data_IF_308015494772
#
_entry.id   IF_308015494772
#
_cell.length_a   1.000
_cell.length_b   1.000
_cell.length_c   1.000
_cell.angle_alpha   90.00
_cell.angle_beta   90.00
_cell.angle_gamma   90.00
#
_symmetry.space_group_name_H-M   'P 1'
#
loop_
_entity.id
_entity.type
_entity.pdbx_description
1 polymer ?
#
# COMPACT_ATOMS: atom_id res chain seq x y z
N UNK A 1 -6.06 -2.63 22.25
CA UNK A 1 -5.61 -3.03 21.87
C UNK A 1 -4.53 -2.35 20.65
N UNK A 2 -3.29 -2.14 21.04
CA UNK A 2 -2.74 -1.56 20.68
C UNK A 2 -2.38 -1.77 18.80
N UNK A 3 -2.59 -1.01 17.96
CA UNK A 3 -2.06 -1.36 16.93
C UNK A 3 -0.61 -1.32 16.73
N UNK A 4 -0.15 -2.31 16.42
CA UNK A 4 1.32 -3.10 16.16
C UNK A 4 1.73 -2.99 15.05
N UNK A 5 0.86 -3.16 13.91
CA UNK A 5 1.09 -2.65 12.67
C UNK A 5 0.24 -1.93 11.53
N UNK A 6 0.77 -0.72 11.98
CA UNK A 6 -0.52 0.57 10.98
C UNK A 6 -0.45 0.05 9.39
N UNK A 7 0.89 -0.37 9.22
CA UNK A 7 0.36 -0.99 7.33
C UNK A 7 -0.82 -1.66 7.04
N UNK A 8 -0.50 -3.04 8.04
CA UNK A 8 -1.46 -3.86 8.14
C UNK A 8 -3.14 -3.65 8.42
N UNK A 9 -2.65 -2.87 9.14
CA UNK A 9 -4.69 -1.96 9.44
C UNK A 9 -4.70 -1.25 8.45
N UNK A 10 -3.91 -0.72 7.91
CA UNK A 10 -4.13 -0.09 6.51
C UNK A 10 -5.37 -0.92 5.10
N UNK A 11 -4.06 -1.91 5.01
CA UNK A 11 -4.63 -2.91 3.97
C UNK A 11 -5.80 -3.37 4.67
N UNK A 12 -6.24 -3.66 6.04
CA UNK A 12 -7.50 -4.52 6.40
C UNK A 12 -8.53 -3.81 6.02
N UNK A 13 -8.69 -2.12 6.46
CA UNK A 13 -9.25 -1.18 5.63
C UNK A 13 -10.00 -1.07 4.85
N UNK A 14 -8.69 -1.50 3.43
CA UNK A 14 -9.07 -1.19 2.59
C UNK A 14 -9.94 -2.17 1.85
N UNK A 15 -9.54 -3.69 2.55
CA UNK A 15 -10.18 -4.58 1.92
C UNK A 15 -11.42 -4.78 2.40
N UNK A 16 -11.74 -4.39 3.59
CA UNK A 16 -13.30 -4.30 4.00
C UNK A 16 -13.84 -3.31 3.37
N UNK A 17 -13.06 -2.28 3.46
CA UNK A 17 -14.30 -0.89 2.52
C UNK A 17 -14.60 -1.85 1.31
N UNK A 18 -13.93 -2.34 0.57
CA UNK A 18 -14.15 -3.29 -0.83
C UNK A 18 -15.32 -3.96 -0.32
N UNK A 19 -15.21 -4.86 0.38
CA UNK A 19 -16.51 -6.24 0.54
C UNK A 19 -17.47 -5.33 0.94
N UNK A 20 -17.93 -4.25 1.57
CA UNK A 20 -18.93 -3.51 1.33
C UNK A 20 -19.12 -2.50 0.37
N UNK A 21 -18.48 -2.14 -0.38
CA UNK A 21 -18.12 -1.47 -1.45
C UNK A 21 -18.53 0.02 -1.15
N UNK A 22 -17.63 0.25 0.05
CA UNK A 22 -17.25 1.42 0.30
C UNK A 22 -17.02 2.59 -0.83
N UNK A 23 -16.85 3.82 -1.19
CA UNK A 23 -17.07 5.17 -1.76
C UNK A 23 -15.02 5.17 -1.58
N UNK A 24 -15.07 5.29 -0.28
CA UNK A 24 -13.51 5.84 0.61
C UNK A 24 -13.31 5.30 1.78
N UNK A 25 -12.45 4.86 2.76
CA UNK A 25 -12.22 4.57 3.75
C UNK A 25 -11.12 6.06 4.12
N UNK A 26 -11.25 5.62 5.48
CA UNK A 26 -10.35 6.69 6.50
C UNK A 26 -10.13 6.27 7.53
N UNK A 27 -8.37 6.61 7.68
CA UNK A 27 -7.52 5.96 8.68
C UNK A 27 -6.59 7.16 9.30
N UNK A 28 -6.09 7.22 10.75
CA UNK A 28 -4.77 7.57 10.51
C UNK A 28 -4.51 7.92 9.79
N UNK A 29 -3.53 9.04 9.34
CA UNK A 29 -2.25 9.66 8.51
C UNK A 29 -1.43 9.15 9.20
N UNK A 30 -0.30 8.75 8.47
CA UNK A 30 1.26 9.57 8.02
C UNK A 30 1.80 9.23 7.26
N UNK A 31 3.78 9.43 7.22
CA UNK A 31 4.05 9.95 6.22
C UNK A 31 4.10 8.36 5.08
N UNK A 32 3.89 7.19 5.78
CA UNK A 32 4.40 5.90 5.62
C UNK A 32 2.97 5.98 4.78
N UNK A 33 2.01 5.64 5.04
CA UNK A 33 0.83 5.37 4.53
C UNK A 33 0.46 6.60 3.57
N UNK A 34 0.37 7.78 3.53
CA UNK A 34 0.86 8.70 2.25
C UNK A 34 1.39 8.23 1.15
N UNK A 35 2.32 7.79 1.62
CA UNK A 35 3.56 7.04 0.65
C UNK A 35 3.05 5.68 -0.22
N UNK A 36 2.19 5.28 0.52
CA UNK A 36 1.79 4.09 0.26
C UNK A 36 0.76 4.26 -1.07
N UNK A 37 -0.43 4.86 -0.13
CA UNK A 37 -1.60 5.77 -0.99
C UNK A 37 -1.01 5.93 -2.62
N UNK A 38 0.32 6.63 -2.31
CA UNK A 38 0.41 7.76 -3.67
C UNK A 38 0.91 6.69 -5.00
N UNK A 39 2.00 5.55 -4.24
CA UNK A 39 1.89 4.20 -5.22
C UNK A 39 0.91 3.83 -5.73
N UNK A 40 0.23 3.14 -4.84
CA UNK A 40 -1.54 2.87 -5.27
C UNK A 40 -2.01 3.54 -6.47
N UNK A 41 -2.39 4.79 -6.30
CA UNK A 41 -2.76 5.92 -6.81
C UNK A 41 -2.44 5.70 -8.56
N UNK A 42 -1.16 6.27 -8.64
CA UNK A 42 0.31 6.00 -9.29
C UNK A 42 0.09 4.45 -10.33
N UNK A 43 -0.07 3.63 -9.62
CA UNK A 43 -0.35 2.55 -10.53
C UNK A 43 -1.70 2.15 -10.65
N UNK A 44 -2.94 2.74 -10.41
CA UNK A 44 -4.26 2.90 -11.03
C UNK A 44 -4.90 1.92 -9.93
N UNK A 45 -4.50 1.80 -8.89
CA UNK A 45 -5.49 0.79 -7.90
C UNK A 45 -6.11 1.21 -7.13
N UNK A 46 -6.36 2.83 -6.87
CA UNK A 46 -6.89 3.73 -6.35
C UNK A 46 -7.62 4.91 -6.97
N UNK A 47 -8.32 5.29 -6.44
CA UNK A 47 -8.66 6.48 -7.17
C UNK A 47 -8.09 7.92 -7.07
N UNK A 48 -8.34 8.00 -5.41
CA UNK A 48 -7.21 8.66 -5.17
C UNK A 48 -6.90 9.20 -3.08
N UNK A 49 -6.32 10.02 -2.91
CA UNK A 49 -6.14 10.24 -1.60
C UNK A 49 -6.15 11.68 -1.31
N UNK A 50 -6.39 11.84 0.04
CA UNK A 50 -6.24 12.98 0.56
C UNK A 50 -5.90 12.82 2.14
N UNK A 51 -5.80 13.75 2.71
CA UNK A 51 -5.08 14.19 3.94
C UNK A 51 -6.07 15.09 4.73
N UNK A 52 -6.85 14.91 5.66
CA UNK A 52 -7.71 15.90 6.15
C UNK A 52 -7.29 16.45 7.51
N UNK A 53 -7.53 17.50 7.87
CA UNK A 53 -7.19 17.55 9.55
C UNK A 53 -8.21 17.29 10.25
N UNK A 54 -8.19 16.38 11.42
CA UNK A 54 -10.09 16.19 12.09
C UNK A 54 -9.22 17.05 13.80
N UNK A 55 -9.31 17.29 14.18
CA UNK A 55 -9.42 17.94 15.44
C UNK A 55 -7.98 18.10 15.80
N UNK A 56 -7.18 18.99 14.19
CA UNK A 56 -5.45 18.72 15.14
C UNK A 56 -5.03 17.34 14.63
N UNK A 57 -5.71 16.67 14.01
CA UNK A 57 -5.24 15.14 14.03
C UNK A 57 -5.42 14.56 12.63
N UNK A 58 -4.43 14.66 11.44
CA UNK A 58 -4.37 14.16 10.48
C UNK A 58 -4.98 12.72 9.70
N UNK A 59 -6.04 12.78 8.89
CA UNK A 59 -6.89 11.82 8.52
C UNK A 59 -6.37 11.71 7.14
N UNK A 60 -6.07 9.85 6.71
CA UNK A 60 -6.10 9.47 5.10
C UNK A 60 -7.21 9.17 4.49
N UNK A 61 -7.71 9.53 3.65
CA UNK A 61 -8.73 9.46 3.13
C UNK A 61 -8.43 9.03 1.98
N UNK A 62 -8.77 7.23 1.87
CA UNK A 62 -9.04 6.94 0.33
C UNK A 62 -9.87 6.59 -0.64
N UNK A 63 -9.45 6.68 -1.66
CA UNK A 63 -10.88 6.80 -2.25
C UNK A 63 -10.71 5.36 -3.40
N UNK A 64 -11.40 4.49 -2.80
CA UNK A 64 -11.60 2.77 -3.93
C UNK A 64 -11.77 3.13 -4.89
N UNK A 65 -11.11 1.95 -5.66
CA UNK A 65 -11.59 1.65 -6.95
C UNK A 65 -12.28 0.40 -7.76
N UNK A 66 -13.15 0.91 -8.52
CA UNK A 66 -14.18 -0.36 -9.08
C UNK A 66 -14.13 -0.26 -10.46
N UNK A 67 -14.32 -1.54 -11.34
CA UNK A 67 -14.31 -1.64 -12.57
C UNK A 67 -15.54 -2.68 -12.58
N UNK A 68 -16.41 -2.36 -13.52
CA UNK A 68 -17.28 -2.97 -13.40
C UNK A 68 -18.04 -3.79 -12.18
N UNK A 69 -18.02 -3.22 -11.55
CA UNK A 69 -18.71 -3.55 -10.44
C UNK A 69 -18.02 -4.48 -8.85
N UNK A 70 -16.72 -4.61 -9.73
CA UNK A 70 -15.70 -5.14 -8.97
C UNK A 70 -14.62 -4.07 -8.60
N UNK A 71 -13.74 -4.48 -7.30
CA UNK A 71 -12.92 -3.71 -6.68
C UNK A 71 -11.34 -3.98 -7.71
N UNK A 72 -10.99 -3.01 -8.10
CA UNK A 72 -9.80 -3.25 -8.67
C UNK A 72 -8.53 -4.26 -8.21
N UNK A 73 -8.77 -3.72 -6.56
CA UNK A 73 -7.21 -4.37 -6.00
C UNK A 73 -8.27 -6.23 -5.84
N UNK A 74 -7.67 -6.80 -6.04
CA UNK A 74 -7.89 -8.49 -5.97
C UNK A 74 -6.91 -9.07 -4.86
N UNK A 75 -5.97 -8.41 -4.70
CA UNK A 75 -4.94 -9.51 -3.62
C UNK A 75 -3.93 -8.21 -3.02
N UNK A 76 -4.25 -7.98 -1.77
CA UNK A 76 -3.60 -7.36 -1.16
C UNK A 76 -3.24 -7.69 0.29
N UNK A 77 -1.86 -8.55 0.13
CA UNK A 77 -1.28 -9.03 1.28
C UNK A 77 0.34 -8.23 2.21
N UNK A 78 -0.01 -8.30 3.42
CA UNK A 78 1.34 -7.68 3.98
C UNK A 78 2.57 -8.32 4.08
N UNK A 79 3.71 -8.60 4.11
CA UNK A 79 4.71 -9.09 4.24
C UNK A 79 6.25 -8.67 4.84
N UNK A 80 6.44 -7.18 4.81
CA UNK A 80 7.47 -7.57 6.22
C UNK A 80 6.42 -7.27 7.57
N UNK A 81 6.79 -7.32 8.66
CA UNK A 81 6.02 -7.38 9.80
C UNK A 81 6.91 -6.75 10.90
N UNK A 82 6.10 -6.15 11.70
CA UNK A 82 6.86 -5.68 13.27
C UNK A 82 7.77 -6.60 13.55
N UNK A 83 7.54 -7.78 13.41
CA UNK A 83 7.80 -9.25 14.20
C UNK A 83 8.74 -9.94 13.29
N UNK A 84 8.94 -9.32 11.68
CA UNK A 84 9.92 -10.49 11.18
C UNK A 84 9.66 -9.55 9.87
N UNK A 85 11.15 -8.93 9.49
CA UNK A 85 11.12 -7.59 8.91
C UNK A 85 11.80 -8.47 7.43
N UNK A 86 11.73 -7.90 6.31
CA UNK A 86 11.91 -9.14 5.05
C UNK A 86 12.68 -7.49 4.41
N UNK A 87 13.65 -7.81 4.10
CA UNK A 87 14.55 -7.02 3.50
C UNK A 87 14.81 -7.95 2.12
N UNK A 88 15.10 -7.15 0.78
CA UNK A 88 15.34 -7.97 -0.28
C UNK A 88 16.26 -6.58 -1.04
N UNK A 89 17.48 -7.25 -1.67
CA UNK A 89 18.28 -6.35 -2.13
C UNK A 89 17.28 -6.05 -3.93
N UNK A 90 17.59 -5.60 -4.37
CA UNK A 90 17.47 -5.16 -6.29
C UNK A 90 16.95 -6.38 -7.10
N UNK A 91 17.96 -7.22 -6.96
CA UNK A 91 18.08 -8.55 -8.06
C UNK A 91 17.14 -9.42 -7.12
N UNK A 92 16.76 -9.74 -5.97
CA UNK A 92 15.99 -10.45 -4.82
C UNK A 92 14.60 -10.15 -4.69
N UNK A 93 13.94 -8.89 -4.80
CA UNK A 93 12.50 -8.37 -4.73
C UNK A 93 12.01 -9.18 -5.84
N UNK A 94 11.20 -9.88 -5.37
CA UNK A 94 10.02 -10.86 -6.04
C UNK A 94 8.81 -10.20 -7.12
N UNK A 95 8.53 -10.86 -8.25
CA UNK A 95 7.62 -10.16 -9.06
C UNK A 95 6.57 -10.51 -8.59
N UNK A 96 5.21 -9.76 -8.49
CA UNK A 96 4.15 -10.28 -7.95
C UNK A 96 3.50 -11.10 -9.52
N UNK A 97 2.33 -12.12 -9.42
CA UNK A 97 1.83 -12.57 -10.27
C UNK A 97 2.51 -12.47 -11.85
N UNK A 98 3.97 -12.86 -11.90
CA UNK A 98 4.66 -12.69 -12.81
C UNK A 98 4.77 -11.50 -13.59
N UNK A 99 4.49 -9.87 -12.69
CA UNK A 99 4.71 -8.97 -13.21
C UNK A 99 3.62 -8.18 -13.79
N UNK A 100 2.42 -8.79 -13.61
CA UNK A 100 1.13 -8.11 -13.29
C UNK A 100 0.31 -7.52 -12.47
N UNK A 101 0.99 -7.98 -11.10
CA UNK A 101 0.53 -7.08 -10.01
C UNK A 101 2.19 -6.26 -9.30
N UNK A 102 2.14 -5.94 -8.24
CA UNK A 102 3.28 -4.84 -7.28
C UNK A 102 3.77 -5.34 -6.07
N UNK A 103 4.99 -5.34 -6.15
CA UNK A 103 5.27 -5.56 -4.78
C UNK A 103 5.43 -3.69 -4.11
N UNK A 104 5.02 -3.24 -2.77
CA UNK A 104 5.09 -1.63 -2.62
C UNK A 104 6.80 -1.98 -1.88
N UNK A 105 7.58 -1.29 -1.94
CA UNK A 105 9.07 -1.44 -1.03
C UNK A 105 9.62 -0.03 -0.67
N UNK A 106 9.81 -0.11 0.89
CA UNK A 106 10.86 1.35 1.16
C UNK A 106 11.90 0.96 1.41
N UNK A 107 12.34 1.97 0.74
CA UNK A 107 14.03 2.04 -0.09
C UNK A 107 14.53 3.40 0.83
N UNK A 108 15.99 3.61 0.50
CA UNK A 108 16.34 4.61 0.54
C UNK A 108 16.20 6.06 0.66
N UNK A 109 15.68 6.05 -0.81
CA UNK A 109 15.15 7.00 -1.79
C UNK A 109 13.40 7.16 -1.74
N UNK A 110 12.91 6.05 -0.72
CA UNK A 110 11.68 6.62 -0.76
C UNK A 110 10.86 4.85 -0.85
N UNK A 111 9.44 5.27 -0.64
CA UNK A 111 8.56 3.93 -1.28
C UNK A 111 8.16 3.91 -2.67
N UNK A 112 8.08 3.38 -3.43
CA UNK A 112 7.92 2.55 -4.34
C UNK A 112 7.33 0.79 -4.98
N UNK A 113 7.07 1.32 -6.23
CA UNK A 113 7.10 -0.17 -6.83
C UNK A 113 8.55 -0.85 -6.53
N UNK A 114 8.41 -2.68 -7.12
CA UNK A 114 9.73 -3.22 -7.09
C UNK A 114 10.34 -3.13 -8.62
N UNK A 115 9.23 -2.37 -9.59
CA UNK A 115 9.99 -2.04 -11.07
C UNK A 115 10.87 -0.65 -10.77
N UNK A 116 10.18 0.21 -10.17
CA UNK A 116 11.09 1.67 -10.02
C UNK A 116 12.23 0.85 -9.04
N UNK A 117 12.29 0.15 -7.88
CA UNK A 117 13.18 -0.11 -7.03
C UNK A 117 14.56 -1.04 -8.07
N UNK A 118 13.83 -2.08 -8.50
CA UNK A 118 15.01 -2.31 -9.82
C UNK A 118 15.33 -1.87 -10.76
N UNK A 119 15.05 -0.44 -11.55
CA UNK A 119 15.18 -0.35 -12.30
C UNK A 119 16.56 0.93 -11.31
N UNK A 120 16.32 1.62 -10.54
CA UNK A 120 16.83 2.25 -10.01
C UNK A 120 18.18 1.69 -9.00
N UNK A 121 18.25 0.21 -9.37
CA UNK A 121 19.33 -0.39 -8.74
C UNK A 121 19.43 -0.57 -6.69
N UNK A 122 18.16 -0.28 -6.32
CA UNK A 122 18.22 -0.34 -4.44
C UNK A 122 17.54 -1.37 -4.67
N UNK A 123 17.44 -2.04 -3.34
CA UNK A 123 16.56 -2.87 -2.09
C UNK A 123 15.99 -2.16 -1.36
N UNK A 124 15.33 -2.63 -0.55
CA UNK A 124 14.99 -2.52 0.83
C UNK A 124 13.94 -3.17 1.22
N UNK A 125 12.84 -2.79 2.34
CA UNK A 125 12.17 -3.43 2.85
C UNK A 125 10.74 -3.92 2.31
N UNK A 126 10.20 -4.93 1.87
CA UNK A 126 9.24 -5.72 0.73
C UNK A 126 7.54 -5.27 2.01
N UNK A 127 7.34 -4.29 1.67
CA UNK A 127 5.72 -3.87 2.60
C UNK A 127 4.82 -4.85 2.50
N UNK A 128 4.41 -4.72 1.26
CA UNK A 128 3.40 -5.50 0.65
C UNK A 128 3.00 -6.00 -0.63
N UNK A 129 2.35 -6.65 -1.13
CA UNK A 129 2.08 -7.43 -2.62
C UNK A 129 0.83 -6.73 -2.70
N UNK A 130 0.06 -6.43 -3.96
CA UNK A 130 -0.65 -6.27 -4.39
C UNK A 130 -1.39 -6.27 -5.91
N UNK A 131 -2.15 -6.67 -5.90
CA UNK A 131 -2.48 -7.16 -7.70
C UNK A 131 -3.97 -7.17 -7.68
#
# INVERSE_FOLDING_TARGET
MSMSDPIADMLTRIRNGQIVEKADVVMPSSKLKVAIAKVLKDEGYIDGHTVVANEGKPELHVGLKYYAGRPVIERLERVSRPGLRIYKNHGSIPQVMNGLGIAIVSTPKGVMTDRAARSAGIGGEVLCYVA
#
